data_IF_383799333270
#
_entry.id   IF_383799333270
#
_cell.length_a   1.000
_cell.length_b   1.000
_cell.length_c   1.000
_cell.angle_alpha   90.00
_cell.angle_beta   90.00
_cell.angle_gamma   90.00
#
_symmetry.space_group_name_H-M   'P 1'
#
loop_
_entity.id
_entity.type
_entity.pdbx_description
1 polymer ?
#
# COMPACT_ATOMS: atom_id res chain seq x y z
N UNK A 1 18.59 -20.13 -6.75
CA UNK A 1 18.24 -18.24 -6.04
C UNK A 1 18.21 -17.25 -7.36
N UNK A 2 17.18 -16.36 -7.09
CA UNK A 2 16.96 -15.54 -7.72
C UNK A 2 17.13 -14.04 -7.11
N UNK A 3 17.87 -13.16 -7.97
CA UNK A 3 17.69 -11.67 -7.15
C UNK A 3 16.89 -10.63 -7.55
N UNK A 4 16.20 -10.15 -7.30
CA UNK A 4 15.06 -8.94 -8.10
C UNK A 4 15.47 -7.51 -7.33
N UNK A 5 15.36 -6.35 -8.36
CA UNK A 5 16.60 -4.96 -8.17
C UNK A 5 14.83 -4.86 -7.73
N UNK A 6 14.53 -4.13 -6.47
CA UNK A 6 13.76 -2.84 -6.12
C UNK A 6 14.62 -1.45 -5.44
N UNK A 7 13.65 -0.63 -4.99
CA UNK A 7 14.15 0.53 -4.20
C UNK A 7 13.70 -0.12 -3.10
N UNK A 8 14.41 0.78 -1.82
CA UNK A 8 13.68 0.63 -0.42
C UNK A 8 12.76 1.21 -0.31
N UNK A 9 11.78 0.44 0.58
CA UNK A 9 10.56 1.44 1.08
C UNK A 9 10.24 1.97 2.01
N UNK A 10 11.64 2.67 2.80
CA UNK A 10 11.44 3.57 3.93
C UNK A 10 11.75 5.34 3.79
N UNK A 11 12.37 5.36 3.18
CA UNK A 11 13.19 6.93 3.93
C UNK A 11 13.15 7.32 2.39
N UNK A 12 13.05 8.64 1.97
CA UNK A 12 13.11 9.54 0.69
C UNK A 12 14.73 9.09 -0.14
N UNK A 13 15.52 8.43 0.33
CA UNK A 13 16.66 8.62 -0.13
C UNK A 13 16.94 7.79 -1.65
N UNK A 14 15.89 6.51 -1.75
CA UNK A 14 15.44 5.94 -3.01
C UNK A 14 16.95 4.80 -3.13
N UNK A 15 17.58 4.08 -2.09
CA UNK A 15 18.72 3.47 -2.44
C UNK A 15 18.38 2.16 -3.30
N UNK A 16 18.81 2.23 -3.74
CA UNK A 16 18.72 0.65 -4.80
C UNK A 16 19.18 -0.84 -4.08
N UNK A 17 18.52 -1.74 -4.38
CA UNK A 17 19.16 -3.47 -3.66
C UNK A 17 18.22 -4.42 -4.12
N UNK A 18 19.07 -5.36 -4.21
CA UNK A 18 18.57 -6.72 -4.49
C UNK A 18 17.88 -7.45 -3.41
N UNK A 19 16.77 -8.01 -3.30
CA UNK A 19 16.10 -9.11 -2.96
C UNK A 19 16.34 -10.53 -3.23
N UNK A 20 17.18 -11.12 -2.27
CA UNK A 20 17.54 -12.52 -2.71
C UNK A 20 16.22 -13.67 -1.98
N UNK A 21 15.56 -14.06 -3.55
CA UNK A 21 14.39 -14.85 -3.66
C UNK A 21 15.02 -16.44 -3.43
N UNK A 22 14.56 -17.09 -2.31
CA UNK A 22 14.82 -18.49 -2.62
C UNK A 22 13.52 -19.54 -2.27
N UNK A 23 12.61 -20.65 -2.99
CA UNK A 23 11.51 -21.10 -2.70
C UNK A 23 10.42 -20.31 -2.69
N UNK A 24 10.48 -19.04 -3.67
CA UNK A 24 9.42 -18.30 -3.09
C UNK A 24 9.45 -17.03 -1.91
N UNK A 25 10.67 -17.51 -1.07
CA UNK A 25 10.32 -16.34 -0.56
C UNK A 25 11.64 -15.24 -0.14
N UNK A 26 11.74 -14.04 0.45
CA UNK A 26 12.90 -13.23 0.90
C UNK A 26 13.42 -13.68 1.56
N UNK A 27 14.95 -14.11 1.54
CA UNK A 27 15.84 -14.72 2.30
C UNK A 27 16.96 -13.64 2.64
N UNK A 28 16.89 -12.65 2.05
CA UNK A 28 18.26 -11.35 2.79
C UNK A 28 17.87 -10.06 1.57
N UNK A 29 18.60 -9.20 1.72
CA UNK A 29 18.71 -8.45 1.24
C UNK A 29 19.94 -7.56 0.60
N UNK A 30 20.42 -7.27 -0.39
CA UNK A 30 21.99 -6.77 -0.71
C UNK A 30 22.02 -5.54 -1.50
N UNK A 31 22.87 -4.92 -0.40
CA UNK A 31 22.62 -3.41 -1.89
C UNK A 31 23.17 -3.46 -3.19
N UNK A 32 22.88 -2.51 -3.79
CA UNK A 32 22.79 -2.37 -5.29
C UNK A 32 24.09 -0.73 -5.32
N UNK A 33 24.78 -0.81 -6.86
CA UNK A 33 25.25 0.37 -7.30
C UNK A 33 24.46 1.31 -7.58
N UNK A 34 23.41 1.43 -6.81
CA UNK A 34 22.52 2.45 -6.88
C UNK A 34 23.00 4.09 -7.08
N UNK A 35 22.15 4.81 -8.21
CA UNK A 35 22.82 6.64 -7.71
C UNK A 35 22.65 7.24 -6.19
N UNK A 36 22.26 7.08 -5.47
CA UNK A 36 22.20 7.74 -4.46
C UNK A 36 22.90 6.56 -3.43
N UNK A 37 22.61 5.33 -3.42
CA UNK A 37 23.62 4.38 -2.36
C UNK A 37 24.94 3.72 -2.64
N UNK A 38 25.44 3.78 -4.37
CA UNK A 38 26.71 3.77 -4.49
C UNK A 38 26.63 1.93 -3.75
N UNK A 39 26.13 1.20 -3.61
CA UNK A 39 26.50 0.08 -3.49
C UNK A 39 25.84 -0.31 -2.00
N UNK A 40 25.81 0.85 -1.00
CA UNK A 40 25.78 0.76 0.42
C UNK A 40 24.77 1.04 0.63
N UNK A 41 23.76 0.08 2.39
CA UNK A 41 22.05 0.04 2.77
C UNK A 41 22.86 1.00 4.27
N UNK A 42 21.76 1.47 4.71
CA UNK A 42 21.65 1.18 6.04
C UNK A 42 21.05 0.42 7.21
N UNK A 43 20.85 0.29 7.95
CA UNK A 43 20.10 -1.05 8.94
C UNK A 43 18.88 -1.33 8.45
N UNK A 44 17.70 -0.14 8.41
CA UNK A 44 16.25 -0.86 7.68
C UNK A 44 16.47 -1.13 6.29
N UNK A 45 17.40 -0.60 5.50
CA UNK A 45 17.72 -1.49 3.95
C UNK A 45 18.51 -2.74 4.11
N UNK A 46 19.05 -3.25 5.09
CA UNK A 46 19.76 -4.58 5.40
C UNK A 46 18.92 -5.26 5.89
N UNK A 47 18.33 -5.12 6.67
CA UNK A 47 17.04 -6.24 7.29
C UNK A 47 15.55 -6.01 7.40
N UNK A 48 15.23 -4.67 7.51
CA UNK A 48 14.16 -4.93 7.06
C UNK A 48 12.80 -5.45 6.19
N UNK A 49 13.11 -6.12 5.97
CA UNK A 49 12.77 -6.97 4.09
C UNK A 49 11.58 -7.51 5.30
N UNK A 50 12.18 -8.36 6.28
CA UNK A 50 11.19 -9.60 6.60
C UNK A 50 9.84 -9.79 6.72
N UNK A 51 9.30 -8.26 7.01
CA UNK A 51 7.61 -8.09 7.09
C UNK A 51 7.09 -8.63 6.40
N UNK A 52 7.58 -8.76 5.22
CA UNK A 52 6.69 -9.64 3.86
C UNK A 52 6.43 -11.38 3.65
N UNK A 53 7.13 -11.42 4.91
CA UNK A 53 7.07 -13.25 5.03
C UNK A 53 6.12 -13.53 6.30
N UNK A 54 5.30 -12.21 6.56
CA UNK A 54 4.56 -12.68 7.81
C UNK A 54 4.99 -12.85 9.29
N UNK A 55 5.84 -12.24 9.55
CA UNK A 55 6.35 -12.24 10.63
C UNK A 55 5.61 -12.40 12.24
N UNK A 56 4.47 -11.90 12.17
CA UNK A 56 3.56 -11.78 13.41
C UNK A 56 4.15 -11.05 14.47
N UNK A 57 5.18 -10.88 14.41
CA UNK A 57 6.29 -10.16 15.62
C UNK A 57 5.45 -9.02 16.21
N UNK A 58 4.25 -8.00 15.53
CA UNK A 58 3.68 -7.07 16.10
C UNK A 58 2.49 -6.96 15.73
N UNK A 59 2.26 -7.06 14.23
CA UNK A 59 0.89 -7.69 13.64
C UNK A 59 0.43 -8.53 12.32
N UNK A 60 -0.30 -9.10 12.49
CA UNK A 60 -0.40 -10.35 11.45
C UNK A 60 -0.42 -9.65 9.96
N UNK A 61 -0.45 -9.66 8.81
CA UNK A 61 -0.37 -9.54 7.45
C UNK A 61 -1.84 -9.54 7.15
N UNK A 62 -2.64 -8.59 6.78
CA UNK A 62 -4.28 -8.27 6.34
C UNK A 62 -3.95 -9.72 4.71
N UNK A 63 -4.49 -10.43 4.59
CA UNK A 63 -4.89 -11.63 3.92
C UNK A 63 -6.33 -12.21 3.40
N UNK A 64 -7.05 -11.20 3.83
CA UNK A 64 -8.57 -11.60 3.15
C UNK A 64 -9.08 -10.24 3.62
N UNK A 65 -9.69 -9.35 2.74
CA UNK A 65 -10.96 -8.41 2.59
C UNK A 65 -11.86 -8.67 4.02
N UNK A 66 -12.11 -7.73 4.49
CA UNK A 66 -13.69 -7.64 5.89
C UNK A 66 -14.09 -6.40 5.51
N UNK A 67 -15.39 -6.96 6.07
CA UNK A 67 -16.44 -5.65 6.22
C UNK A 67 -17.27 -5.76 8.11
N UNK A 68 -17.53 -4.81 8.63
CA UNK A 68 -17.66 -4.75 9.75
C UNK A 68 -19.50 -4.14 9.61
N UNK A 69 -19.95 -5.03 9.67
CA UNK A 69 -21.57 -4.35 8.86
C UNK A 69 -22.32 -3.41 10.02
N UNK A 70 -22.15 -3.20 11.24
CA UNK A 70 -22.33 -2.36 12.29
C UNK A 70 -21.35 -1.73 12.99
N UNK A 71 -21.52 -0.95 13.30
CA UNK A 71 -20.42 -0.23 14.56
C UNK A 71 -19.84 -0.97 15.84
N UNK A 72 -20.73 -1.15 16.62
CA UNK A 72 -20.34 -1.91 17.48
C UNK A 72 -19.68 -3.90 16.93
N UNK A 73 -20.08 -3.89 15.93
CA UNK A 73 -19.71 -5.22 15.22
C UNK A 73 -18.48 -5.87 15.48
N UNK A 74 -17.81 -7.32 14.85
CA UNK A 74 -16.67 -8.06 14.64
C UNK A 74 -16.28 -7.31 13.47
N UNK A 75 -14.85 -7.66 13.04
CA UNK A 75 -14.78 -7.59 11.03
C UNK A 75 -14.71 -8.82 11.32
N UNK A 76 -15.17 -8.73 10.09
CA UNK A 76 -15.39 -10.26 9.54
C UNK A 76 -14.69 -10.69 7.64
N UNK A 77 -14.23 -11.42 8.22
CA UNK A 77 -13.66 -11.59 6.47
C UNK A 77 -14.66 -12.24 5.81
N UNK A 78 -14.86 -11.79 4.27
CA UNK A 78 -15.82 -11.86 3.04
C UNK A 78 -14.63 -12.29 2.02
N UNK A 79 -15.47 -12.06 0.95
CA UNK A 79 -15.35 -12.03 -0.59
C UNK A 79 -14.36 -11.05 -0.81
N UNK A 80 -13.89 -11.19 -2.25
CA UNK A 80 -13.05 -9.60 -2.90
C UNK A 80 -14.47 -9.18 -3.36
N UNK A 81 -15.79 -10.14 -4.27
CA UNK A 81 -16.87 -9.15 -4.47
C UNK A 81 -17.81 -8.50 -3.68
N UNK A 82 -18.03 -9.31 -2.75
CA UNK A 82 -18.87 -8.78 -1.84
C UNK A 82 -18.18 -7.46 -0.93
N UNK A 83 -16.65 -7.22 -0.76
CA UNK A 83 -15.86 -5.94 -0.61
C UNK A 83 -16.04 -5.10 -1.57
N UNK A 84 -16.09 -5.45 -2.50
CA UNK A 84 -15.77 -4.43 -3.31
C UNK A 84 -17.67 -3.76 -4.14
N UNK A 85 -18.18 -4.34 -3.95
CA UNK A 85 -20.02 -4.39 -3.91
C UNK A 85 -19.93 -3.57 -3.17
N UNK A 86 -19.81 -4.32 -2.01
CA UNK A 86 -19.84 -3.11 -0.64
C UNK A 86 -19.80 -1.56 -0.88
N UNK A 87 -18.18 -1.30 -0.92
CA UNK A 87 -17.64 -0.29 -1.06
C UNK A 87 -18.31 0.18 -2.11
N UNK A 88 -18.48 0.22 -3.29
CA UNK A 88 -18.99 0.97 -4.42
C UNK A 88 -20.12 1.63 -3.77
N UNK A 89 -21.52 0.47 -3.73
CA UNK A 89 -22.58 1.04 -3.31
C UNK A 89 -23.00 1.99 -1.90
N UNK A 90 -21.66 1.73 -1.35
CA UNK A 90 -21.86 2.96 -0.46
C UNK A 90 -21.10 4.03 -0.78
N UNK A 91 -20.57 4.18 -1.48
CA UNK A 91 -19.71 5.69 -1.56
C UNK A 91 -20.83 5.79 -3.13
N UNK A 92 -21.42 5.18 -3.87
CA UNK A 92 -22.41 6.00 -4.70
C UNK A 92 -23.78 6.36 -3.86
N UNK A 93 -23.88 5.59 -2.96
CA UNK A 93 -25.16 6.33 -2.38
C UNK A 93 -24.32 7.71 -1.30
N UNK A 94 -23.43 7.74 -0.71
CA UNK A 94 -22.63 8.84 -0.20
C UNK A 94 -22.88 9.68 -1.45
N UNK A 95 -22.01 9.69 -2.40
CA UNK A 95 -22.09 11.13 -3.31
C UNK A 95 -23.51 11.13 -3.88
N UNK A 96 -24.16 9.83 -4.30
CA UNK A 96 -26.26 10.67 -4.86
C UNK A 96 -26.66 11.64 -3.31
N UNK A 97 -26.45 11.26 -2.24
CA UNK A 97 -27.03 11.74 -1.17
C UNK A 97 -26.48 13.26 -0.52
N UNK A 98 -24.98 13.43 -0.74
CA UNK A 98 -24.51 14.27 -0.27
C UNK A 98 -23.72 15.32 -1.23
N UNK A 99 -23.58 14.79 -2.52
CA UNK A 99 -22.36 15.42 -3.38
C UNK A 99 -20.81 14.27 -3.45
N UNK A 100 -20.28 14.75 -4.70
CA UNK A 100 -19.17 14.36 -4.62
C UNK A 100 -18.40 14.66 -3.34
N UNK A 101 -18.08 15.91 -2.92
CA UNK A 101 -17.15 16.65 -2.04
C UNK A 101 -17.39 15.68 -0.63
N UNK A 102 -18.28 15.11 -0.14
CA UNK A 102 -18.99 14.36 0.93
C UNK A 102 -17.70 13.23 1.01
N UNK A 103 -16.94 12.78 0.13
CA UNK A 103 -16.12 11.74 0.19
C UNK A 103 -14.47 12.01 -0.08
N UNK A 104 -14.18 11.53 0.90
CA UNK A 104 -12.44 12.12 0.57
C UNK A 104 -11.64 10.53 0.46
N UNK A 105 -10.59 10.75 -0.39
CA UNK A 105 -9.38 9.61 -0.91
C UNK A 105 -8.03 9.94 -0.12
N UNK A 106 -7.26 9.00 -0.09
CA UNK A 106 -6.26 9.10 0.55
C UNK A 106 -4.95 8.70 -0.86
N UNK A 107 -3.85 9.07 -1.09
CA UNK A 107 -3.10 8.46 -1.69
C UNK A 107 -2.27 8.07 -0.65
N UNK A 108 -0.54 7.49 -0.95
CA UNK A 108 0.19 6.61 -0.29
C UNK A 108 1.69 6.93 -0.15
N UNK A 109 2.36 7.14 0.40
CA UNK A 109 3.55 7.55 0.18
C UNK A 109 5.01 6.62 0.77
N UNK A 110 4.45 5.65 0.36
CA UNK A 110 5.16 4.01 0.61
C UNK A 110 5.29 2.94 -0.55
N UNK A 111 4.91 1.79 0.22
CA UNK A 111 5.29 0.84 -0.77
C UNK A 111 4.52 0.76 -2.37
N UNK A 112 3.29 1.75 -2.68
CA UNK A 112 2.18 1.41 -3.46
C UNK A 112 2.80 1.94 -4.64
N UNK A 113 3.86 2.56 -4.72
CA UNK A 113 4.13 3.37 -6.37
C UNK A 113 3.36 4.34 -6.59
N UNK A 114 4.00 5.17 -7.35
CA UNK A 114 3.61 6.13 -7.96
C UNK A 114 2.33 6.27 -8.67
N UNK A 115 2.50 4.93 -9.97
CA UNK A 115 1.43 4.52 -10.48
C UNK A 115 -0.20 4.30 -9.72
N UNK A 116 -0.11 3.76 -8.36
CA UNK A 116 -1.57 3.67 -7.48
C UNK A 116 -1.94 4.97 -6.80
N UNK A 117 -0.62 5.73 -6.47
CA UNK A 117 -1.36 7.32 -5.91
C UNK A 117 -2.08 8.16 -7.77
N UNK A 118 -1.25 7.68 -8.77
CA UNK A 118 -2.31 8.21 -10.04
C UNK A 118 -3.17 7.28 -10.22
N UNK A 119 -3.77 6.00 -10.00
CA UNK A 119 -5.04 5.61 -9.90
C UNK A 119 -5.83 6.27 -9.34
N UNK A 120 -5.39 6.70 -7.99
CA UNK A 120 -5.92 6.87 -6.61
C UNK A 120 -6.61 8.33 -7.10
N UNK A 121 -5.93 9.43 -7.63
CA UNK A 121 -6.61 10.50 -7.95
C UNK A 121 -7.41 10.80 -9.22
N UNK A 122 -7.12 9.82 -10.05
CA UNK A 122 -8.38 9.63 -11.25
C UNK A 122 -9.61 8.72 -10.89
N UNK A 123 -9.06 7.94 -9.66
CA UNK A 123 -10.68 7.01 -9.32
C UNK A 123 -11.69 8.66 -8.47
N UNK A 124 -10.69 9.45 -8.08
CA UNK A 124 -11.29 10.89 -6.93
C UNK A 124 -12.03 11.43 -8.01
N UNK A 125 -10.64 12.34 -8.87
CA UNK A 125 -11.35 13.25 -10.00
C UNK A 125 -12.18 12.79 -10.96
N UNK A 126 -11.78 11.41 -11.68
CA UNK A 126 -12.71 10.78 -12.82
C UNK A 126 -14.16 10.25 -12.78
N UNK A 127 -14.24 9.78 -11.45
CA UNK A 127 -15.27 8.32 -10.91
C UNK A 127 -16.10 9.22 -10.04
N UNK A 128 -15.67 9.67 -9.25
CA UNK A 128 -15.98 10.31 -7.99
C UNK A 128 -16.36 11.50 -8.08
N UNK A 129 -15.77 12.76 -9.21
CA UNK A 129 -16.00 14.04 -9.36
C UNK A 129 -15.39 14.48 -8.39
N UNK A 130 -14.69 15.04 -7.36
CA UNK A 130 -13.90 15.37 -6.45
C UNK A 130 -12.36 15.72 -6.78
N UNK A 131 -12.26 16.60 -5.94
CA UNK A 131 -10.55 16.88 -5.76
C UNK A 131 -10.03 16.72 -4.10
N UNK A 132 -10.88 15.86 -3.67
CA UNK A 132 -10.70 15.37 -2.30
C UNK A 132 -9.68 14.30 -2.21
N UNK A 133 -8.73 14.34 -2.60
CA UNK A 133 -7.50 13.65 -2.52
C UNK A 133 -6.08 14.47 -2.51
N UNK A 134 -5.56 13.38 -0.94
CA UNK A 134 -4.24 14.02 -1.08
C UNK A 134 -3.55 12.91 0.03
N UNK A 135 -2.20 13.03 0.55
CA UNK A 135 -1.27 12.36 1.24
C UNK A 135 -1.05 12.86 2.23
N UNK A 136 -0.28 11.33 3.33
CA UNK A 136 0.33 12.53 4.63
C UNK A 136 1.41 13.17 4.41
N UNK A 137 1.68 13.09 3.74
CA UNK A 137 3.53 13.86 3.84
C UNK A 137 3.19 15.39 2.48
N UNK A 138 2.38 16.16 4.03
CA UNK A 138 1.98 17.61 3.11
C UNK A 138 2.70 18.97 3.01
N UNK A 139 4.75 18.53 3.05
CA UNK A 139 5.02 19.48 3.22
C UNK A 139 5.46 20.06 2.26
#
# INVERSE_FOLDING_TARGET
MKKSIVVCPYCGTGCKLNLVVENNKVISAEPLNGRTNEGQLCLKGYYGWDFLNDTNLLTPRLTKPMIRRTKDAKLEAVSWDEALDFAAEKLLAIKEKYGPDAIMTTGSARGPGNEANFVMQKLARAVIGTNNVDHCARV
#
